data_IF_370053980032
#
_entry.id   IF_370053980032
#
_cell.length_a   1.000
_cell.length_b   1.000
_cell.length_c   1.000
_cell.angle_alpha   90.00
_cell.angle_beta   90.00
_cell.angle_gamma   90.00
#
_symmetry.space_group_name_H-M   'P 1'
#
loop_
_entity.id
_entity.type
_entity.pdbx_description
1 polymer ?
#
# COMPACT_ATOMS: atom_id res chain seq x y z
N UNK A 1 -21.63 -35.05 -5.40
CA UNK A 1 -21.40 -33.83 -5.49
C UNK A 1 -20.98 -33.07 -4.74
N UNK A 2 -19.64 -33.55 -3.30
CA UNK A 2 -18.66 -33.05 -3.13
C UNK A 2 -17.38 -33.04 -4.38
N UNK A 3 -17.01 -33.97 -5.11
CA UNK A 3 -16.17 -34.49 -6.09
C UNK A 3 -16.63 -33.74 -6.67
N UNK A 4 -17.51 -33.54 -7.24
CA UNK A 4 -17.95 -32.62 -8.37
C UNK A 4 -17.12 -31.26 -8.65
N UNK A 5 -17.32 -30.65 -7.44
CA UNK A 5 -17.40 -28.82 -6.80
C UNK A 5 -15.61 -29.71 -6.90
N UNK A 6 -15.28 -30.14 -6.18
CA UNK A 6 -13.49 -30.11 -5.82
C UNK A 6 -12.69 -30.20 -7.16
N UNK A 7 -13.19 -30.96 -7.95
CA UNK A 7 -12.60 -31.38 -9.10
C UNK A 7 -12.97 -30.76 -10.33
N UNK A 8 -13.56 -29.70 -10.30
CA UNK A 8 -14.32 -29.08 -11.56
C UNK A 8 -14.60 -27.51 -11.54
N UNK A 9 -15.20 -27.30 -10.16
CA UNK A 9 -15.66 -25.98 -9.91
C UNK A 9 -14.66 -25.06 -9.38
N UNK A 10 -13.34 -25.93 -8.63
CA UNK A 10 -12.54 -25.06 -7.76
C UNK A 10 -11.30 -25.04 -8.65
N UNK A 11 -11.16 -25.72 -9.16
CA UNK A 11 -9.58 -25.05 -10.16
C UNK A 11 -9.84 -24.31 -11.11
N UNK A 12 -11.43 -23.83 -11.57
CA UNK A 12 -11.75 -23.14 -12.87
C UNK A 12 -12.02 -21.52 -12.02
N UNK A 13 -12.88 -21.56 -10.71
CA UNK A 13 -12.24 -20.61 -9.49
C UNK A 13 -10.76 -19.93 -9.57
N UNK A 14 -10.11 -20.63 -9.09
CA UNK A 14 -8.97 -20.65 -8.45
C UNK A 14 -7.95 -19.75 -10.03
N UNK A 15 -8.47 -20.35 -11.38
CA UNK A 15 -7.56 -20.30 -12.58
C UNK A 15 -8.48 -18.33 -12.67
N UNK A 16 -9.59 -18.35 -12.68
CA UNK A 16 -10.27 -16.87 -12.97
C UNK A 16 -9.62 -15.86 -11.93
N UNK A 17 -9.19 -16.05 -10.22
CA UNK A 17 -9.19 -15.16 -9.71
C UNK A 17 -7.19 -15.36 -9.48
N UNK A 18 -6.60 -16.19 -10.64
CA UNK A 18 -5.01 -15.64 -10.90
C UNK A 18 -5.13 -14.47 -11.90
N UNK A 19 -6.10 -14.37 -12.79
CA UNK A 19 -6.80 -13.23 -14.22
C UNK A 19 -7.20 -12.09 -13.64
N UNK A 20 -8.53 -12.47 -12.61
CA UNK A 20 -9.18 -11.31 -12.47
C UNK A 20 -9.36 -11.03 -11.33
N UNK A 21 -8.75 -11.32 -10.08
CA UNK A 21 -8.77 -10.55 -8.72
C UNK A 21 -7.89 -9.41 -8.70
N UNK A 22 -6.75 -9.13 -8.87
CA UNK A 22 -5.60 -7.94 -9.10
C UNK A 22 -6.42 -6.76 -9.95
N UNK A 23 -7.00 -7.40 -11.18
CA UNK A 23 -7.39 -6.42 -12.06
C UNK A 23 -9.00 -6.03 -10.80
N UNK A 24 -9.44 -7.00 -10.85
CA UNK A 24 -10.85 -6.18 -9.84
C UNK A 24 -10.22 -4.85 -8.81
N UNK A 25 -9.08 -5.07 -7.89
CA UNK A 25 -8.12 -4.51 -7.02
C UNK A 25 -7.85 -3.21 -7.51
N UNK A 26 -7.09 -3.39 -8.77
CA UNK A 26 -6.92 -2.08 -9.56
C UNK A 26 -7.26 -1.12 -10.09
N UNK A 27 -8.92 -1.89 -10.73
CA UNK A 27 -9.89 -1.10 -11.17
C UNK A 27 -10.50 -0.05 -9.90
N UNK A 28 -10.82 -0.94 -8.81
CA UNK A 28 -11.42 0.03 -7.86
C UNK A 28 -10.83 0.99 -7.17
N UNK A 29 -9.15 0.73 -6.91
CA UNK A 29 -8.36 1.52 -6.59
C UNK A 29 -8.07 2.59 -7.42
N UNK A 30 -7.84 2.49 -9.18
CA UNK A 30 -8.01 2.87 -9.29
C UNK A 30 -8.80 4.70 -9.69
N UNK A 31 -10.00 4.07 -9.94
CA UNK A 31 -11.10 5.06 -9.58
C UNK A 31 -11.49 5.63 -8.71
N UNK A 32 -10.65 5.04 -7.46
CA UNK A 32 -11.06 6.28 -5.90
C UNK A 32 -10.29 7.32 -6.31
N UNK A 33 -8.42 6.70 -6.49
CA UNK A 33 -7.70 7.84 -6.08
C UNK A 33 -7.73 9.03 -7.56
N UNK A 34 -8.16 8.34 -8.75
CA UNK A 34 -8.29 9.39 -9.92
C UNK A 34 -9.51 10.15 -9.59
N UNK A 35 -10.67 10.02 -8.92
CA UNK A 35 -11.47 11.17 -8.49
C UNK A 35 -11.40 11.73 -7.26
N UNK A 36 -10.19 11.19 -6.49
CA UNK A 36 -9.47 11.77 -5.67
C UNK A 36 -8.71 12.74 -5.90
N UNK A 37 -7.45 12.69 -6.83
CA UNK A 37 -6.81 13.46 -7.16
C UNK A 37 -7.68 14.62 -8.76
N UNK A 38 -8.60 14.16 -9.39
CA UNK A 38 -9.06 15.23 -10.58
C UNK A 38 -9.77 16.09 -9.46
N UNK A 39 -10.59 15.66 -8.03
CA UNK A 39 -11.63 16.96 -7.74
C UNK A 39 -10.06 17.92 -7.00
N UNK A 40 -8.42 17.24 -6.64
CA UNK A 40 -8.06 18.73 -5.95
C UNK A 40 -7.10 19.01 -7.17
N UNK A 41 -7.41 18.59 -8.39
CA UNK A 41 -6.85 19.47 -9.54
C UNK A 41 -7.94 20.51 -10.51
N UNK A 42 -9.51 20.11 -9.80
CA UNK A 42 -10.11 21.12 -10.46
C UNK A 42 -10.91 22.16 -9.45
N UNK A 43 -10.04 21.59 -7.80
CA UNK A 43 -10.67 22.29 -6.57
C UNK A 43 -9.75 23.62 -5.97
N UNK A 44 -10.25 24.43 -5.00
CA UNK A 44 -9.36 25.13 -4.67
C UNK A 44 -8.43 24.39 -3.19
N UNK A 45 -7.43 24.78 -3.37
CA UNK A 45 -6.15 24.24 -2.06
C UNK A 45 -7.24 24.60 -0.80
N UNK A 46 -7.52 23.31 -0.08
CA UNK A 46 -8.02 23.56 1.50
C UNK A 46 -6.76 23.06 2.53
N UNK A 47 -5.50 22.58 2.10
CA UNK A 47 -4.42 21.85 2.83
C UNK A 47 -4.38 23.20 3.78
N UNK A 48 -4.45 24.64 3.61
CA UNK A 48 -3.59 25.61 4.64
C UNK A 48 -4.16 25.09 5.56
N UNK A 49 -5.37 24.95 5.94
CA UNK A 49 -6.52 24.51 7.50
C UNK A 49 -5.91 23.04 7.88
N UNK A 50 -5.33 22.88 7.38
CA UNK A 50 -4.24 21.53 8.18
C UNK A 50 -3.54 21.27 8.05
N UNK A 51 -2.56 22.68 7.42
CA UNK A 51 -0.86 22.49 6.89
C UNK A 51 -0.27 22.04 8.78
N UNK A 52 -0.49 22.07 9.75
CA UNK A 52 0.25 21.82 10.74
C UNK A 52 -0.08 20.35 11.55
N UNK A 53 -0.65 19.82 10.71
CA UNK A 53 -1.20 18.73 10.92
C UNK A 53 -0.37 17.24 9.71
N UNK A 54 0.45 18.12 8.87
CA UNK A 54 1.04 17.17 8.05
C UNK A 54 2.40 16.25 9.27
N UNK A 55 2.08 15.45 8.25
CA UNK A 55 3.82 14.63 9.39
C UNK A 55 4.80 15.00 8.52
N UNK A 56 6.45 14.76 8.97
CA UNK A 56 7.60 14.87 8.99
C UNK A 56 7.72 13.77 7.82
N UNK A 57 8.48 13.79 6.34
CA UNK A 57 8.76 15.68 5.63
C UNK A 57 8.32 16.20 5.04
N UNK A 58 6.90 15.86 4.97
CA UNK A 58 5.74 16.67 4.32
C UNK A 58 5.22 18.16 4.84
N UNK A 59 5.76 18.16 6.34
CA UNK A 59 5.57 19.21 7.66
C UNK A 59 6.37 20.72 7.04
N UNK A 60 7.68 19.94 5.92
CA UNK A 60 8.48 20.90 5.13
C UNK A 60 8.34 21.35 4.05
N UNK A 61 7.24 20.82 3.61
CA UNK A 61 6.25 21.78 2.54
C UNK A 61 5.78 22.43 2.42
N UNK A 62 5.40 23.74 1.72
CA UNK A 62 3.96 24.47 1.73
C UNK A 62 2.89 23.63 1.53
N UNK A 63 1.50 23.92 2.12
CA UNK A 63 0.17 23.59 1.59
C UNK A 63 0.35 23.47 0.19
N UNK A 64 0.45 24.10 -0.47
CA UNK A 64 0.68 24.46 -2.08
C UNK A 64 1.37 23.43 -2.48
N UNK A 65 2.61 23.14 -2.11
CA UNK A 65 3.60 22.23 -2.39
C UNK A 65 3.03 20.71 -2.24
N UNK A 66 2.07 20.50 -1.22
CA UNK A 66 1.91 19.05 -0.77
C UNK A 66 0.44 18.81 -1.58
N UNK A 67 -0.28 20.01 -1.63
CA UNK A 67 -1.50 19.76 -2.72
C UNK A 67 -1.16 19.25 -3.89
N UNK A 68 -0.25 20.05 -4.53
CA UNK A 68 0.37 19.63 -5.69
C UNK A 68 0.55 18.42 -5.52
N UNK A 69 1.21 18.00 -4.96
CA UNK A 69 1.92 16.11 -4.98
C UNK A 69 1.38 15.73 -4.68
N UNK A 70 0.09 15.59 -3.90
CA UNK A 70 -1.13 14.75 -3.28
C UNK A 70 -1.89 14.34 -4.60
N UNK A 71 -2.25 15.92 -5.28
CA UNK A 71 -3.17 15.66 -6.62
C UNK A 71 -2.54 14.79 -7.66
N UNK A 72 -1.40 15.75 -8.42
CA UNK A 72 -0.31 14.62 -9.11
C UNK A 72 -0.18 13.33 -8.75
N UNK A 73 0.22 13.06 -7.38
CA UNK A 73 0.33 11.86 -7.31
C UNK A 73 -0.74 10.67 -6.91
N UNK A 74 -1.82 11.01 -6.74
CA UNK A 74 -3.19 10.33 -6.79
C UNK A 74 -3.45 10.31 -8.08
N UNK A 75 -3.61 11.08 -9.30
CA UNK A 75 -3.83 10.65 -10.17
C UNK A 75 -2.25 9.66 -11.64
N UNK A 76 -1.30 10.01 -11.16
CA UNK A 76 -0.47 9.73 -12.11
C UNK A 76 -0.61 7.89 -11.06
N UNK A 77 -0.34 7.39 -10.00
CA UNK A 77 -0.43 6.54 -9.56
C UNK A 77 -1.32 5.56 -9.59
N UNK A 78 -2.89 6.38 -9.40
CA UNK A 78 -3.93 5.88 -10.12
C UNK A 78 -3.65 4.85 -11.92
N UNK A 79 -3.12 6.09 -12.45
CA UNK A 79 -3.26 5.63 -14.14
C UNK A 79 -2.28 3.73 -13.83
N UNK A 80 -1.20 3.91 -13.51
CA UNK A 80 -0.34 3.21 -13.23
C UNK A 80 -0.86 2.05 -12.73
N UNK A 81 -1.37 2.04 -11.74
CA UNK A 81 -2.64 1.00 -11.04
C UNK A 81 -3.61 0.72 -12.32
N UNK A 82 -4.21 1.64 -12.50
CA UNK A 82 -5.03 1.00 -13.99
C UNK A 82 -4.38 0.05 -14.90
N UNK A 83 -3.07 0.47 -15.53
CA UNK A 83 -2.68 -0.29 -16.41
C UNK A 83 -1.70 -1.55 -15.98
N UNK A 84 -1.56 -1.36 -14.51
CA UNK A 84 -0.88 -2.74 -13.94
C UNK A 84 0.57 -2.16 -14.38
N UNK A 85 1.24 -1.04 -14.69
CA UNK A 85 2.57 -0.84 -15.35
C UNK A 85 2.95 -0.32 -13.34
N UNK A 86 4.23 -0.70 -13.59
CA UNK A 86 4.97 -0.84 -11.85
C UNK A 86 4.39 -0.84 -10.75
N UNK A 87 3.58 -1.74 -10.82
CA UNK A 87 2.31 -2.24 -9.63
C UNK A 87 2.55 -1.64 -8.41
N UNK A 88 3.80 -2.15 -8.03
CA UNK A 88 4.25 -1.96 -6.60
C UNK A 88 4.84 -0.83 -6.09
N UNK A 89 5.72 -0.32 -7.01
CA UNK A 89 5.69 1.07 -6.36
C UNK A 89 4.65 1.71 -6.38
N UNK A 90 3.77 2.36 -7.35
CA UNK A 90 2.43 2.61 -7.46
C UNK A 90 1.53 2.82 -6.09
N UNK A 91 1.71 1.86 -6.48
CA UNK A 91 0.83 0.67 -4.69
C UNK A 91 1.16 0.96 -3.53
N UNK A 92 2.63 1.19 -3.29
CA UNK A 92 3.32 1.42 -2.00
C UNK A 92 3.07 3.35 -2.12
N UNK A 93 3.47 4.06 -3.05
CA UNK A 93 3.14 5.11 -3.11
C UNK A 93 1.62 5.70 -2.68
N UNK A 94 0.75 4.92 -3.09
CA UNK A 94 -0.26 5.50 -2.85
C UNK A 94 -1.00 4.75 -1.21
N UNK A 95 -0.34 4.01 -0.81
CA UNK A 95 -0.32 4.01 0.71
C UNK A 95 0.56 5.11 1.14
N UNK A 96 1.11 5.21 0.98
CA UNK A 96 1.99 6.28 1.96
C UNK A 96 0.94 7.91 1.23
N UNK A 97 0.58 8.06 0.77
CA UNK A 97 0.00 9.16 0.47
C UNK A 97 -1.88 9.49 0.91
N UNK A 98 -2.23 7.64 1.19
CA UNK A 98 -3.33 7.55 2.07
C UNK A 98 -2.87 7.62 3.40
N UNK A 99 -1.93 7.21 3.76
CA UNK A 99 -0.92 7.29 5.54
C UNK A 99 -0.96 8.88 5.79
N UNK A 100 -0.06 9.55 4.66
CA UNK A 100 0.08 10.69 5.10
C UNK A 100 -1.41 11.87 5.22
N UNK A 101 -2.23 11.34 4.51
CA UNK A 101 -3.74 11.95 4.20
C UNK A 101 -4.92 11.84 5.56
N UNK A 102 -4.65 10.50 5.84
CA UNK A 102 -4.74 9.73 7.66
C UNK A 102 -4.01 10.70 8.23
N UNK A 103 -2.70 10.91 8.42
CA UNK A 103 -2.29 11.06 9.61
C UNK A 103 -2.77 12.92 9.79
N UNK A 104 -3.16 13.47 8.57
CA UNK A 104 -2.99 15.27 8.40
C UNK A 104 -4.73 15.49 8.79
N UNK A 105 -5.72 14.50 8.36
CA UNK A 105 -7.02 14.87 8.13
C UNK A 105 -8.11 13.76 8.93
N UNK A 106 -7.67 12.61 8.81
CA UNK A 106 -8.26 11.81 9.22
C UNK A 106 -8.07 10.55 10.41
N UNK A 107 -6.78 11.17 11.27
CA UNK A 107 -6.45 10.51 12.56
C UNK A 107 -6.91 11.45 13.50
N UNK A 108 -7.76 10.76 14.46
CA UNK A 108 -7.80 11.19 16.00
C UNK A 108 -6.88 11.94 16.76
N UNK A 109 -7.06 13.33 17.42
CA UNK A 109 -6.10 13.92 18.18
C UNK A 109 -5.32 13.39 19.22
N UNK A 110 -6.17 12.85 20.13
CA UNK A 110 -5.88 12.09 20.94
C UNK A 110 -6.51 10.36 21.03
N UNK A 111 -5.63 9.94 21.79
CA UNK A 111 -6.37 8.46 22.01
C UNK A 111 -5.39 7.90 22.85
N UNK A 112 -6.24 7.45 24.31
CA UNK A 112 -5.28 6.64 25.16
C UNK A 112 -5.73 5.28 25.09
N UNK A 113 -6.59 4.92 24.69
CA UNK A 113 -6.74 3.23 24.22
C UNK A 113 -7.12 2.90 22.95
N UNK A 114 -6.87 1.79 22.78
CA UNK A 114 -7.61 0.70 21.57
C UNK A 114 -9.13 0.57 21.18
N UNK A 115 -10.03 1.29 22.21
CA UNK A 115 -11.39 1.10 22.56
C UNK A 115 -11.27 2.71 21.99
N UNK A 116 -10.92 4.09 22.21
CA UNK A 116 -11.26 5.30 21.79
C UNK A 116 -10.33 5.40 20.61
N UNK A 117 -9.64 4.84 20.27
CA UNK A 117 -8.70 5.14 19.00
C UNK A 117 -9.99 4.06 17.95
N UNK A 118 -10.82 2.89 17.95
CA UNK A 118 -11.13 2.05 17.41
C UNK A 118 -12.77 3.62 17.25
N UNK A 119 -13.29 4.33 17.94
CA UNK A 119 -14.53 5.21 17.70
C UNK A 119 -13.94 5.89 16.36
N UNK A 120 -12.74 6.21 15.43
CA UNK A 120 -12.46 6.84 14.24
C UNK A 120 -12.87 5.64 13.09
N UNK A 121 -12.53 4.27 13.46
CA UNK A 121 -12.88 3.33 12.50
C UNK A 121 -14.75 4.12 12.10
N UNK A 122 -15.04 5.45 11.69
CA UNK A 122 -16.22 5.55 11.11
C UNK A 122 -16.43 5.99 10.16
N UNK A 123 -17.33 6.70 9.13
CA UNK A 123 -17.46 7.24 7.96
C UNK A 123 -18.67 8.38 8.93
N UNK A 124 -17.58 9.61 9.69
CA UNK A 124 -18.33 10.51 10.25
C UNK A 124 -17.44 11.86 10.41
N UNK A 125 -17.81 13.04 10.63
CA UNK A 125 -17.12 14.07 10.98
C UNK A 125 -17.47 14.41 12.63
N UNK A 126 -17.66 13.25 13.59
CA UNK A 126 -17.64 13.51 15.08
C UNK A 126 -16.32 13.67 15.64
N UNK A 127 -14.88 13.98 15.35
CA UNK A 127 -14.19 14.68 15.67
C UNK A 127 -13.23 13.21 16.12
N UNK A 128 -13.60 11.96 16.14
CA UNK A 128 -12.83 11.08 16.57
C UNK A 128 -12.12 10.29 15.69
N UNK A 129 -11.75 11.09 14.25
CA UNK A 129 -10.89 10.23 13.65
C UNK A 129 -12.24 10.08 12.32
N UNK A 130 -11.66 9.63 11.43
CA UNK A 130 -12.45 9.20 10.15
C UNK A 130 -11.76 8.26 9.65
N UNK A 131 -10.63 7.28 9.99
CA UNK A 131 -9.47 6.44 8.89
C UNK A 131 -10.70 5.08 8.59
N UNK A 132 -11.87 5.16 8.51
CA UNK A 132 -12.49 3.71 8.06
C UNK A 132 -11.83 3.57 6.43
N UNK A 133 -12.00 4.40 5.19
CA UNK A 133 -12.14 4.53 4.05
C UNK A 133 -10.63 4.60 3.85
N UNK A 134 -9.37 5.08 4.66
CA UNK A 134 -7.87 5.06 4.34
C UNK A 134 -7.72 4.00 4.32
N UNK A 135 -7.92 3.23 5.29
CA UNK A 135 -8.09 1.80 6.17
C UNK A 135 -8.29 0.81 5.09
N UNK A 136 -9.25 0.73 4.71
CA UNK A 136 -10.02 0.06 3.09
C UNK A 136 -8.79 0.27 1.80
N UNK A 137 -8.31 1.33 1.81
CA UNK A 137 -7.73 1.33 0.32
C UNK A 137 -6.67 0.76 0.92
N UNK A 138 -5.83 1.02 2.20
CA UNK A 138 -4.47 0.70 2.01
C UNK A 138 -4.50 -1.35 2.06
N UNK A 139 -5.87 -1.79 2.54
CA UNK A 139 -5.47 -2.87 3.12
C UNK A 139 -6.11 -3.83 1.23
N UNK A 140 -6.68 -2.94 0.56
CA UNK A 140 -7.04 -3.55 -0.67
C UNK A 140 -5.86 -3.36 -1.41
N UNK A 141 -5.10 -2.29 -1.16
CA UNK A 141 -3.71 -1.73 -1.77
C UNK A 141 -2.32 -3.21 -1.80
N UNK A 142 -2.29 -3.55 -0.19
CA UNK A 142 -1.28 -4.68 0.10
C UNK A 142 -1.32 -5.55 -0.73
N UNK A 143 -2.14 -6.17 -1.28
CA UNK A 143 -2.44 -7.14 -2.18
C UNK A 143 -1.66 -6.85 -3.12
N UNK A 144 -1.11 -5.74 -3.86
CA UNK A 144 -0.51 -5.09 -4.95
C UNK A 144 0.98 -5.37 -4.77
N UNK A 145 0.96 -4.51 -3.93
CA UNK A 145 2.23 -4.89 -2.87
C UNK A 145 2.91 -5.82 -2.94
N UNK A 146 2.72 -6.83 -2.32
CA UNK A 146 3.18 -8.27 -2.21
C UNK A 146 3.08 -9.18 -3.32
N UNK A 147 1.91 -9.33 -4.17
CA UNK A 147 1.77 -10.17 -4.96
C UNK A 147 1.72 -9.54 -6.13
N UNK A 148 1.92 -8.36 -6.96
CA UNK A 148 2.04 -7.42 -8.21
C UNK A 148 1.04 -7.24 -8.73
N UNK A 149 0.99 -6.59 -10.19
CA UNK A 149 0.00 -6.65 -11.52
C UNK A 149 -1.00 -7.85 -11.41
N UNK A 150 -1.12 -8.91 -11.57
CA UNK A 150 -1.54 -10.23 -11.66
C UNK A 150 -1.27 -9.81 -12.92
N UNK A 151 -2.27 -11.50 -13.78
CA UNK A 151 -1.80 -12.03 -15.07
C UNK A 151 -2.02 -10.50 -16.60
N UNK A 152 -3.37 -10.01 -16.26
CA UNK A 152 -3.67 -8.69 -17.00
C UNK A 152 -2.80 -7.92 -16.73
N UNK A 153 -2.02 -7.38 -17.00
CA UNK A 153 -1.10 -6.15 -16.83
C UNK A 153 -0.19 -5.67 -17.83
N UNK A 154 0.78 -4.42 -17.49
CA UNK A 154 1.65 -3.95 -18.02
C UNK A 154 3.08 -4.89 -17.93
N UNK A 155 2.57 -4.59 -16.38
CA UNK A 155 4.26 -5.10 -16.01
C UNK A 155 4.07 -6.80 -16.30
N UNK A 156 3.52 -7.97 -16.53
CA UNK A 156 3.00 -9.15 -16.54
C UNK A 156 3.53 -9.14 -18.51
N UNK A 157 3.12 -8.33 -19.22
CA UNK A 157 3.29 -8.24 -20.55
C UNK A 157 4.67 -8.24 -20.92
N UNK A 158 5.09 -6.90 -20.17
CA UNK A 158 6.36 -6.48 -20.11
C UNK A 158 7.74 -7.84 -19.82
N UNK A 159 7.26 -8.58 -18.54
CA UNK A 159 8.25 -9.71 -17.76
C UNK A 159 8.15 -11.14 -18.83
N UNK A 160 7.12 -10.86 -19.89
CA UNK A 160 7.13 -12.06 -20.75
C UNK A 160 7.88 -11.21 -22.04
N UNK A 161 7.57 -10.60 -22.32
CA UNK A 161 8.12 -9.78 -23.61
C UNK A 161 10.09 -9.59 -23.16
N UNK A 162 10.50 -9.87 -22.09
CA UNK A 162 12.09 -9.75 -21.51
C UNK A 162 12.28 -11.23 -21.43
N UNK A 163 11.21 -12.26 -21.42
CA UNK A 163 11.77 -13.66 -21.01
C UNK A 163 12.37 -13.85 -19.70
N UNK A 164 11.70 -12.55 -18.62
CA UNK A 164 12.42 -12.92 -17.17
C UNK A 164 11.71 -14.27 -16.93
N UNK A 165 12.54 -15.27 -16.13
CA UNK A 165 12.12 -16.31 -15.51
C UNK A 165 11.00 -15.90 -14.48
N UNK A 166 10.10 -16.74 -14.41
CA UNK A 166 9.12 -16.58 -13.16
C UNK A 166 9.55 -16.16 -11.89
N UNK A 167 9.29 -15.08 -10.89
CA UNK A 167 9.41 -14.96 -9.72
C UNK A 167 9.49 -16.27 -8.71
N UNK A 168 10.35 -16.87 -8.45
CA UNK A 168 10.41 -17.61 -6.65
C UNK A 168 9.50 -16.77 -6.00
N UNK A 169 8.55 -17.75 -5.07
CA UNK A 169 8.44 -17.57 -3.98
C UNK A 169 9.73 -18.09 -3.12
N UNK A 170 10.47 -17.49 -1.78
CA UNK A 170 11.00 -17.43 -1.22
C UNK A 170 10.43 -17.48 0.21
N UNK A 171 11.15 -18.07 1.12
CA UNK A 171 10.12 -18.17 2.51
C UNK A 171 11.53 -18.42 3.70
N UNK A 172 12.16 -17.26 3.75
CA UNK A 172 13.52 -16.90 4.80
C UNK A 172 13.20 -15.61 5.33
N UNK A 173 14.31 -15.22 6.12
CA UNK A 173 14.01 -14.18 7.01
C UNK A 173 13.74 -12.96 7.21
N UNK A 174 14.85 -12.60 5.60
CA UNK A 174 14.29 -11.41 4.89
C UNK A 174 12.93 -11.02 4.09
N UNK A 175 12.06 -12.55 3.81
CA UNK A 175 10.66 -12.47 3.26
C UNK A 175 9.94 -11.65 4.86
N UNK A 176 10.32 -12.14 5.84
CA UNK A 176 9.25 -11.54 7.13
C UNK A 176 10.13 -9.87 7.67
N UNK A 177 11.31 -10.03 7.03
CA UNK A 177 11.65 -8.32 6.87
C UNK A 177 11.18 -7.32 6.21
N UNK A 178 10.36 -7.90 4.97
CA UNK A 178 10.38 -7.23 3.72
C UNK A 178 8.83 -6.53 4.27
N UNK A 179 7.70 -7.84 4.54
CA UNK A 179 6.74 -7.50 5.02
C UNK A 179 6.53 -6.71 6.58
N UNK A 180 7.60 -6.67 7.66
CA UNK A 180 7.66 -5.74 8.65
C UNK A 180 7.98 -4.03 7.94
N UNK A 181 8.74 -4.33 7.06
CA UNK A 181 9.21 -2.59 6.44
C UNK A 181 8.03 -2.23 5.74
N UNK A 182 7.15 -2.99 4.98
CA UNK A 182 5.75 -2.46 4.41
C UNK A 182 5.05 -1.71 4.92
N UNK A 183 4.60 -3.31 6.65
CA UNK A 183 3.79 -2.49 7.51
C UNK A 183 4.15 -1.39 8.34
N UNK A 184 5.76 -1.14 8.43
CA UNK A 184 6.06 -0.48 9.07
C UNK A 184 6.15 1.10 8.29
N UNK A 185 6.31 1.31 7.02
CA UNK A 185 6.03 2.49 6.03
C UNK A 185 4.39 3.13 6.09
N UNK A 186 3.64 2.04 6.52
CA UNK A 186 2.02 2.12 6.36
C UNK A 186 1.43 2.82 7.80
N UNK A 187 2.47 2.42 8.70
CA UNK A 187 2.34 2.76 10.26
C UNK A 187 3.05 3.91 10.58
N UNK A 188 3.75 4.56 9.69
CA UNK A 188 4.83 5.52 10.49
C UNK A 188 4.62 6.63 10.24
N UNK A 189 3.28 6.75 9.25
CA UNK A 189 2.91 8.55 9.43
C UNK A 189 1.71 8.77 10.57
N UNK A 190 0.97 7.40 11.12
CA UNK A 190 0.22 7.67 12.08
C UNK A 190 0.43 7.01 13.52
N UNK A 191 1.65 6.36 13.55
CA UNK A 191 2.39 5.52 14.35
C UNK A 191 3.85 6.07 14.44
N UNK A 192 4.41 6.95 14.77
CA UNK A 192 5.42 6.94 14.36
C UNK A 192 6.33 5.79 14.94
N UNK A 193 6.60 5.90 16.39
CA UNK A 193 7.46 4.55 17.18
C UNK A 193 7.06 3.56 16.29
N UNK A 194 5.53 3.25 16.45
CA UNK A 194 5.20 1.83 16.05
C UNK A 194 6.19 1.30 14.50
N UNK A 195 5.61 2.59 13.50
CA UNK A 195 6.60 1.94 12.52
C UNK A 195 7.70 2.32 12.21
N UNK A 196 8.54 3.22 12.99
CA UNK A 196 10.03 2.94 12.84
C UNK A 196 10.77 1.78 13.71
N UNK A 197 10.11 1.43 14.47
CA UNK A 197 10.32 -0.17 15.00
C UNK A 197 10.22 -1.43 14.01
N UNK A 198 8.93 -1.66 13.22
CA UNK A 198 9.09 -2.03 12.28
C UNK A 198 9.65 -2.16 10.87
N UNK A 199 10.20 -1.16 10.60
CA UNK A 199 11.05 -0.89 9.86
C UNK A 199 12.63 -1.04 10.22
N UNK A 200 12.60 -0.75 11.43
CA UNK A 200 14.10 -1.33 11.83
C UNK A 200 14.11 -2.73 11.78
N UNK A 201 13.14 -3.11 12.35
CA UNK A 201 13.62 -4.45 12.50
C UNK A 201 12.92 -5.48 11.63
N UNK A 202 12.64 -5.12 10.22
CA UNK A 202 12.36 -5.43 8.89
C UNK A 202 13.65 -5.13 8.40
N UNK A 203 14.09 -4.09 8.29
CA UNK A 203 15.58 -3.75 7.71
C UNK A 203 16.76 -4.86 8.31
N UNK A 204 16.65 -4.93 9.48
CA UNK A 204 17.91 -5.70 10.25
C UNK A 204 17.54 -7.09 9.87
N UNK A 205 16.60 -7.98 9.46
CA UNK A 205 16.26 -9.04 9.17
C UNK A 205 16.51 -9.38 7.85
N UNK A 206 16.16 -8.07 6.95
CA UNK A 206 17.01 -8.63 5.52
C UNK A 206 18.57 -8.50 5.27
N UNK A 207 18.85 -7.52 6.18
CA UNK A 207 20.61 -7.64 6.31
C UNK A 207 21.12 -9.04 6.83
N UNK A 208 20.56 -9.27 7.62
CA UNK A 208 21.13 -10.59 8.39
C UNK A 208 21.02 -11.26 7.69
N UNK A 209 19.63 -12.08 6.53
CA UNK A 209 19.64 -12.73 5.77
C UNK A 209 20.76 -12.68 4.40
N UNK A 210 20.83 -11.20 4.70
CA UNK A 210 21.50 -11.20 3.19
C UNK A 210 23.40 -11.72 3.58
N UNK A 211 23.85 -11.30 5.23
CA UNK A 211 25.09 -12.62 5.44
C UNK A 211 25.28 -13.18 5.60
N UNK A 212 24.02 -14.10 6.11
CA UNK A 212 24.18 -15.65 6.40
C UNK A 212 23.79 -16.10 5.11
N UNK A 213 23.58 -15.44 3.67
CA UNK A 213 23.34 -16.18 2.50
C UNK A 213 24.62 -16.20 1.86
N UNK A 214 25.60 -15.59 2.64
CA UNK A 214 27.28 -15.15 1.73
C UNK A 214 28.16 -15.40 2.65
N UNK A 215 27.95 -16.28 3.86
CA UNK A 215 29.03 -17.35 4.30
C UNK A 215 29.72 -18.42 3.26
N UNK A 216 30.84 -18.47 3.70
CA UNK A 216 31.07 -19.47 2.53
C UNK A 216 31.03 -20.84 3.32
N UNK A 217 30.50 -22.02 2.42
CA UNK A 217 30.85 -23.02 3.44
C UNK A 217 32.11 -23.36 3.78
N UNK A 218 32.26 -23.57 5.11
CA UNK A 218 33.14 -24.36 5.62
C UNK A 218 33.56 -25.70 5.08
N UNK A 219 34.24 -25.64 4.37
CA UNK A 219 34.96 -27.09 3.71
C UNK A 219 35.30 -27.95 4.86
N UNK A 220 34.58 -29.14 4.90
CA UNK A 220 35.48 -29.98 5.74
C UNK A 220 36.21 -31.13 4.97
#
# INVERSE_FOLDING_TARGET
MTRFITDHIIPRLNSAGAFFAYLGLRLILAWEFWEAGTTKLKGNNWFSNVQDNFPFPFSMFSADTNWVLAAYGEVIFALLILFGLFTRFAALSLIIITAVATAAVHWPESWGSLSELWQGYAISNDGNGNFKLPLIFIVMALPLVFNGAGKISLDHLISKYLKQPENKTVCDIATIGAAFTVFGLTLVFVMPTTGLILIGLGLAAIIYQFFASNKPSQAD
#
